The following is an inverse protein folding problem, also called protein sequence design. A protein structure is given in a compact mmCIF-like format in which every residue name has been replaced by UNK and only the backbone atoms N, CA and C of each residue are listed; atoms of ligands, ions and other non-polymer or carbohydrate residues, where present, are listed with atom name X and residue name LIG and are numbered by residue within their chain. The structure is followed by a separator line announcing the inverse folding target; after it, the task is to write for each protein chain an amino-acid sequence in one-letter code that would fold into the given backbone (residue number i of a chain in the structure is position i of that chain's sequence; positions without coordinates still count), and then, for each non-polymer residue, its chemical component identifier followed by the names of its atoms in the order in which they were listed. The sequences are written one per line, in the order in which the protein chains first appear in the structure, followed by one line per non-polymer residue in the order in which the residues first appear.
data_IF_847610927583
#
_entry.id   IF_847610927583
#
_cell.length_a   1.000
_cell.length_b   1.000
_cell.length_c   1.000
_cell.angle_alpha   90.00
_cell.angle_beta   90.00
_cell.angle_gamma   90.00
#
_symmetry.space_group_name_H-M   'P 1'
#
loop_
_entity.id
_entity.type
_entity.pdbx_description
1 polymer ?
#
# COMPACT_ATOMS: atom_id res chain seq x y z
N UNK A 1 1.40 -8.89 -8.88
CA UNK A 1 1.32 -7.55 -8.19
C UNK A 1 1.24 -6.58 -9.42
N UNK A 2 0.79 -5.47 -9.74
CA UNK A 2 0.70 -4.32 -10.33
C UNK A 2 0.75 -3.21 -8.92
N UNK A 3 2.13 -2.27 -9.39
CA UNK A 3 2.07 -1.56 -8.43
C UNK A 3 1.49 0.30 -9.20
N UNK A 4 1.62 0.36 -10.03
CA UNK A 4 1.54 1.50 -10.64
C UNK A 4 0.11 1.28 -11.13
N UNK A 5 -0.77 2.40 -11.25
CA UNK A 5 -2.27 1.86 -11.82
C UNK A 5 -2.30 2.37 -13.20
N UNK A 6 -2.90 1.51 -14.04
CA UNK A 6 -4.05 1.68 -15.39
C UNK A 6 -4.77 1.60 -15.37
N UNK A 7 -6.09 1.78 -14.00
CA UNK A 7 -7.74 1.90 -14.13
C UNK A 7 -7.51 2.65 -12.72
N UNK A 8 -8.67 3.01 -12.37
CA UNK A 8 -9.49 3.70 -11.20
C UNK A 8 -9.59 2.62 -10.43
N UNK A 9 -8.89 2.43 -9.17
CA UNK A 9 -8.94 2.07 -7.98
C UNK A 9 -10.01 1.22 -7.59
N UNK A 10 -11.06 1.89 -7.66
CA UNK A 10 -12.79 0.83 -7.30
C UNK A 10 -13.03 0.11 -7.98
N UNK A 11 -12.24 0.06 -9.25
CA UNK A 11 -12.53 -1.10 -10.08
C UNK A 11 -11.56 -2.49 -10.00
N UNK A 12 -10.06 -2.13 -8.98
CA UNK A 12 -9.08 -2.74 -9.11
C UNK A 12 -9.14 -3.29 -7.99
N UNK A 13 -9.62 -2.63 -6.40
CA UNK A 13 -8.74 -3.00 -5.51
C UNK A 13 -9.91 -3.92 -4.91
N UNK A 14 -9.76 -4.89 -4.28
CA UNK A 14 -10.42 -5.93 -4.46
C UNK A 14 -10.99 -6.01 -2.39
N UNK A 15 -12.12 -5.95 -2.37
CA UNK A 15 -13.15 -6.25 -1.15
C UNK A 15 -12.88 -6.99 -0.10
N UNK A 16 -12.63 -8.07 -0.82
CA UNK A 16 -13.02 -9.62 -0.11
C UNK A 16 -12.15 -10.67 -1.24
N UNK A 17 -11.42 -11.81 0.02
CA UNK A 17 -10.81 -12.43 -0.46
C UNK A 17 -11.73 -13.67 -1.09
N UNK A 18 -11.08 -14.63 -2.02
CA UNK A 18 -11.73 -16.02 -2.02
C UNK A 18 -12.41 -16.46 -1.57
N UNK A 19 -12.10 -16.76 -0.44
CA UNK A 19 -13.22 -17.18 0.51
C UNK A 19 -14.08 -16.32 1.51
N UNK A 20 -14.47 -15.25 0.54
CA UNK A 20 -15.60 -14.30 1.28
C UNK A 20 -15.31 -13.12 2.19
N UNK A 21 -14.02 -13.45 3.00
CA UNK A 21 -13.62 -12.65 4.09
C UNK A 21 -13.24 -11.28 3.40
N UNK A 22 -14.14 -9.99 4.35
CA UNK A 22 -13.58 -8.76 4.31
C UNK A 22 -11.90 -8.58 4.34
N UNK A 23 -11.42 -7.95 3.41
CA UNK A 23 -10.04 -7.26 3.22
C UNK A 23 -9.90 -5.42 4.25
N UNK A 24 -8.43 -5.77 4.71
CA UNK A 24 -7.81 -4.26 5.14
C UNK A 24 -7.38 -3.46 4.11
N UNK A 25 -7.52 -2.38 4.48
CA UNK A 25 -6.92 -1.25 3.49
C UNK A 25 -6.02 -0.39 4.45
N UNK A 26 -5.34 0.12 3.98
CA UNK A 26 -4.44 1.06 4.46
C UNK A 26 -3.92 2.26 3.42
N UNK A 27 -3.83 3.69 3.54
CA UNK A 27 -2.95 4.30 2.50
C UNK A 27 -2.05 5.06 3.42
N UNK A 28 -0.97 5.43 2.30
CA UNK A 28 -0.02 6.35 3.06
C UNK A 28 0.35 7.40 1.84
N UNK A 29 0.71 8.70 2.49
CA UNK A 29 1.33 9.64 1.45
C UNK A 29 2.55 9.59 1.59
N UNK A 30 3.58 9.86 0.14
CA UNK A 30 5.02 9.95 0.11
C UNK A 30 5.31 11.38 0.17
N UNK A 31 5.24 12.52 0.33
CA UNK A 31 5.12 13.91 0.35
C UNK A 31 6.08 14.19 -0.55
N UNK A 32 5.75 14.95 -1.67
CA UNK A 32 7.07 15.51 -2.87
C UNK A 32 7.38 13.86 -3.50
N UNK A 33 7.35 12.97 -3.29
CA UNK A 33 7.31 11.89 -4.50
C UNK A 33 7.64 12.34 -5.96
N UNK A 34 6.65 12.87 -6.35
CA UNK A 34 6.33 12.95 -7.80
C UNK A 34 7.27 13.79 -8.50
N UNK A 35 7.81 14.91 -7.27
CA UNK A 35 9.20 15.97 -7.95
C UNK A 35 10.18 15.33 -8.04
N UNK A 36 10.52 14.19 -7.32
CA UNK A 36 11.66 13.82 -6.94
C UNK A 36 12.65 13.68 -8.58
N UNK A 37 13.97 13.16 -8.51
CA UNK A 37 14.76 12.86 -9.72
C UNK A 37 13.97 10.78 -10.01
N UNK A 38 14.06 10.64 -11.36
CA UNK A 38 13.24 9.67 -11.67
C UNK A 38 14.26 8.20 -11.00
N UNK A 39 15.51 8.57 -10.36
CA UNK A 39 16.32 7.26 -9.81
C UNK A 39 15.68 7.34 -8.43
N UNK A 40 15.55 8.40 -8.01
CA UNK A 40 14.63 8.64 -6.30
C UNK A 40 13.75 8.10 -6.83
N UNK A 41 12.73 7.95 -7.54
CA UNK A 41 11.41 7.88 -7.54
C UNK A 41 11.56 6.11 -7.45
N UNK A 42 12.43 5.65 -8.59
CA UNK A 42 12.16 4.46 -8.87
C UNK A 42 13.06 3.33 -7.73
N UNK A 43 14.27 4.10 -7.30
CA UNK A 43 14.79 3.42 -5.89
C UNK A 43 13.61 3.66 -4.45
N UNK A 44 12.74 4.64 -4.51
CA UNK A 44 11.89 4.82 -3.36
C UNK A 44 10.60 3.79 -3.77
N UNK A 45 10.30 3.65 -4.52
CA UNK A 45 9.30 2.19 -4.97
C UNK A 45 9.86 0.89 -4.95
N UNK A 46 11.31 0.59 -5.09
CA UNK A 46 11.73 -0.69 -4.89
C UNK A 46 11.72 -0.71 -3.55
N UNK A 47 12.29 0.19 -2.64
CA UNK A 47 12.13 -0.35 -1.40
C UNK A 47 10.72 -0.64 -0.96
N UNK A 48 9.51 0.04 -1.02
CA UNK A 48 8.15 0.13 -1.26
C UNK A 48 7.70 -2.14 -1.48
N UNK A 49 8.16 -1.43 -2.84
CA UNK A 49 7.76 -3.24 -3.50
C UNK A 49 8.43 -4.23 -2.77
N UNK A 50 9.91 -3.96 -2.36
CA UNK A 50 10.72 -4.98 -1.69
C UNK A 50 9.77 -5.85 -0.46
N UNK A 51 9.42 -4.34 0.45
CA UNK A 51 8.43 -4.70 1.47
C UNK A 51 7.53 -5.29 1.74
N UNK A 52 6.87 -5.30 0.48
CA UNK A 52 5.35 -5.53 0.31
C UNK A 52 5.50 -6.91 0.05
N UNK A 53 6.61 -7.45 -0.93
CA UNK A 53 6.81 -8.97 -1.28
C UNK A 53 7.00 -9.30 0.41
N UNK A 54 7.99 -9.28 0.86
CA UNK A 54 7.71 -9.74 2.32
C UNK A 54 7.25 -10.56 2.81
N UNK A 55 5.78 -9.71 2.85
CA UNK A 55 4.68 -9.80 3.42
C UNK A 55 4.36 -11.35 2.59
N UNK A 56 4.65 -11.38 1.83
CA UNK A 56 3.76 -12.51 0.56
C UNK A 56 2.15 -12.47 0.01
N UNK A 57 1.46 -13.37 0.95
CA UNK A 57 0.30 -13.92 0.87
C UNK A 57 -0.64 -12.58 1.46
N UNK A 58 0.00 -11.69 2.45
CA UNK A 58 -0.69 -10.85 3.55
C UNK A 58 -1.04 -9.78 2.89
N UNK A 59 -0.26 -9.89 1.81
CA UNK A 59 -0.50 -8.46 0.68
C UNK A 59 -1.54 -8.59 -0.65
N UNK A 60 -2.62 -8.20 -0.16
CA UNK A 60 -3.43 -8.56 -1.88
C UNK A 60 -3.11 -7.92 -3.16
N UNK A 61 -3.62 -6.78 -2.53
CA UNK A 61 -3.08 -5.82 -3.15
C UNK A 61 -2.38 -4.34 -3.27
N UNK A 62 -1.90 -3.78 -4.20
CA UNK A 62 -1.05 -2.57 -3.96
C UNK A 62 -1.14 -1.87 -5.10
N UNK A 63 -0.92 -0.61 -5.03
CA UNK A 63 -0.98 0.55 -5.98
C UNK A 63 -0.59 1.84 -5.55
N UNK A 64 0.17 2.10 -6.37
CA UNK A 64 0.99 3.92 -6.13
C UNK A 64 0.37 4.70 -7.39
N UNK A 65 0.41 5.84 -6.66
CA UNK A 65 -0.39 6.85 -7.57
C UNK A 65 0.39 7.87 -7.49
N UNK A 66 1.27 8.17 -8.61
CA UNK A 66 2.50 9.28 -8.16
C UNK A 66 1.73 10.49 -8.72
N UNK A 67 0.54 10.64 -9.18
CA UNK A 67 0.00 12.12 -9.12
C UNK A 67 0.00 12.77 -7.94
N UNK A 68 -0.68 11.78 -7.28
CA UNK A 68 -1.31 12.17 -5.41
C UNK A 68 -0.06 11.88 -4.52
N UNK A 69 1.09 10.86 -4.90
CA UNK A 69 2.12 10.82 -3.76
C UNK A 69 1.71 9.42 -3.01
N UNK A 70 0.72 8.81 -3.43
CA UNK A 70 -0.57 7.89 -2.53
C UNK A 70 -0.23 6.78 -2.62
N UNK A 71 0.24 5.70 -1.69
CA UNK A 71 0.08 4.12 -1.81
C UNK A 71 -1.17 3.61 -1.35
N UNK A 72 -1.84 2.88 -1.92
CA UNK A 72 -3.32 1.94 -1.40
C UNK A 72 -2.21 0.37 -1.45
N UNK A 73 -2.82 -0.15 0.03
CA UNK A 73 -2.48 -1.58 0.17
C UNK A 73 -3.89 -2.07 0.60
N UNK A 74 -3.93 -3.13 0.29
CA UNK A 74 -5.01 -4.24 0.56
C UNK A 74 -4.59 -5.64 1.37
N UNK A 75 -4.44 -5.89 2.23
CA UNK A 75 -4.26 -6.70 2.90
C UNK A 75 -5.56 -7.33 3.46
N UNK A 76 -4.54 -8.84 3.88
CA UNK A 76 -5.56 -10.11 4.50
C UNK A 76 -6.11 -9.12 6.01
N UNK A 77 -7.14 -10.03 6.22
CA UNK A 77 -7.55 -9.20 8.28
C UNK A 77 -6.81 -9.98 9.37
N UNK A 78 -5.26 -9.68 9.20
CA UNK A 78 -4.44 -9.94 10.29
C UNK A 78 -5.00 -9.05 11.13
N UNK A 79 -4.68 -9.38 12.67
CA UNK A 79 -4.66 -8.48 13.33
C UNK A 79 -3.01 -7.51 13.76
N UNK A 80 -3.18 -6.40 13.99
CA UNK A 80 -2.30 -5.57 13.91
C UNK A 80 -1.43 -5.07 12.26
N UNK A 81 -1.71 -5.64 11.29
CA UNK A 81 -1.38 -5.41 9.87
C UNK A 81 -1.45 -4.31 9.93
N UNK A 82 -2.25 -3.51 9.51
CA UNK A 82 -2.59 -2.08 9.02
C UNK A 82 -1.98 -1.07 10.06
N UNK A 83 -1.50 -1.70 11.12
CA UNK A 83 -0.67 -0.29 11.64
C UNK A 83 0.94 -1.14 11.51
N UNK A 84 1.51 -2.68 11.46
CA UNK A 84 2.74 -2.90 11.41
C UNK A 84 3.38 -2.48 9.95
N UNK A 85 2.80 -2.98 9.05
CA UNK A 85 3.04 -2.81 7.65
C UNK A 85 3.49 -1.59 7.10
N UNK A 86 2.38 -0.60 7.55
CA UNK A 86 2.67 1.01 7.30
C UNK A 86 4.19 1.31 8.33
N UNK A 87 4.56 0.72 9.31
CA UNK A 87 5.44 1.14 9.95
C UNK A 87 7.04 0.67 9.34
N UNK A 88 6.36 -0.48 8.74
CA UNK A 88 7.84 -1.44 8.23
C UNK A 88 8.12 -0.48 6.88
N UNK A 89 7.20 -0.05 6.52
CA UNK A 89 7.10 0.90 4.97
C UNK A 89 8.32 2.61 5.49
N UNK A 90 7.23 2.37 6.63
CA UNK A 90 7.86 4.10 6.82
C UNK A 90 9.41 4.09 7.41
N UNK A 91 9.69 2.97 7.84
CA UNK A 91 11.55 2.35 8.41
C UNK A 91 12.29 2.66 7.19
N UNK A 92 11.80 2.12 6.36
CA UNK A 92 12.80 2.12 4.65
C UNK A 92 12.52 3.27 4.25
N UNK A 93 11.35 4.06 4.23
CA UNK A 93 11.13 5.20 3.42
C UNK A 93 10.74 6.06 4.52
N UNK A 94 11.47 6.89 5.34
CA UNK A 94 11.10 7.71 6.27
C UNK A 94 9.84 8.91 6.04
N UNK A 95 9.86 9.26 5.01
CA UNK A 95 8.69 10.25 4.65
C UNK A 95 7.57 10.25 4.58
N UNK A 96 7.61 8.54 4.25
CA UNK A 96 5.94 8.08 4.08
C UNK A 96 4.72 8.16 5.61
N UNK A 97 4.05 8.48 5.60
CA UNK A 97 3.36 9.11 6.57
C UNK A 97 1.80 8.36 6.23
N UNK A 98 1.31 7.58 7.46
CA UNK A 98 -0.12 6.74 6.96
C UNK A 98 -1.20 7.97 7.14
N UNK A 99 -1.95 7.92 6.25
CA UNK A 99 -3.22 8.82 6.02
C UNK A 99 -3.98 7.96 6.88
N UNK A 100 -4.78 6.82 6.51
CA UNK A 100 -6.11 6.23 6.92
C UNK A 100 -5.63 5.03 6.42
N UNK A 101 -6.55 3.88 7.82
CA UNK A 101 -6.75 2.46 7.16
C UNK A 101 -8.19 2.32 7.91
N UNK A 102 -8.48 1.00 7.20
CA UNK A 102 -10.02 0.47 6.98
C UNK A 102 -9.97 -0.63 7.89
N UNK A 103 -9.91 -1.48 8.90
CA UNK A 103 -9.70 -2.31 9.44
C UNK A 103 -10.95 -3.48 9.15
N UNK A 104 -10.65 -4.61 8.70
CA UNK A 104 -12.03 -5.30 8.40
C UNK A 104 -13.05 -5.76 9.07
N UNK A 105 -12.62 -5.83 10.52
CA UNK A 105 -13.55 -5.63 11.79
C UNK A 105 -14.25 -4.53 11.33
N UNK A 106 -14.62 -3.43 10.84
CA UNK A 106 -15.83 -2.24 10.79
C UNK A 106 -16.65 -2.74 10.18
N UNK A 107 -17.12 -3.86 9.08
CA UNK A 107 -17.86 -4.43 8.36
C UNK A 107 -19.16 -5.16 9.47
#
# INVERSE_FOLDING_TARGET
MEFLPAEPLWKRAPGRDAEGRALSDFMMIIPGLCKKSAETIHDTLKEIEGVLLRYGSAVVFAEMNLKINTLWVTVRPIPGICLELPAVIKYRVPEALLVAHKPSSYR
#
